data_IF_795593822632
#
_entry.id   IF_795593822632
#
_cell.length_a   1.000
_cell.length_b   1.000
_cell.length_c   1.000
_cell.angle_alpha   90.00
_cell.angle_beta   90.00
_cell.angle_gamma   90.00
#
_symmetry.space_group_name_H-M   'P 1'
#
loop_
_entity.id
_entity.type
_entity.pdbx_description
1 polymer ?
#
# COMPACT_ATOMS: atom_id res chain seq x y z
N UNK A 1 23.77 -24.83 0.57
CA UNK A 1 23.71 -23.47 -0.37
C UNK A 1 22.45 -22.97 0.56
N UNK A 2 22.24 -21.81 1.50
CA UNK A 2 21.51 -21.40 2.37
C UNK A 2 20.56 -20.17 1.08
N UNK A 3 19.63 -20.61 0.06
CA UNK A 3 19.02 -19.34 -0.54
C UNK A 3 18.69 -18.42 0.00
N UNK A 4 19.89 -17.35 0.28
CA UNK A 4 19.39 -16.09 0.65
C UNK A 4 18.16 -15.23 0.34
N UNK A 5 16.97 -15.73 0.81
CA UNK A 5 15.21 -14.78 0.07
C UNK A 5 16.11 -13.43 0.21
N UNK A 6 16.13 -12.92 -0.86
CA UNK A 6 16.52 -11.43 -1.11
C UNK A 6 14.80 -10.87 -0.20
N UNK A 7 15.27 -10.25 0.48
CA UNK A 7 14.27 -9.15 1.41
C UNK A 7 13.67 -8.37 0.12
N UNK A 8 12.56 -9.01 -0.82
CA UNK A 8 12.03 -7.80 -1.55
C UNK A 8 11.10 -7.37 -0.79
N UNK A 9 11.88 -5.85 -0.91
CA UNK A 9 11.52 -4.84 -0.34
C UNK A 9 9.74 -4.72 -0.53
N UNK A 10 8.91 -4.49 0.17
CA UNK A 10 7.50 -3.79 -0.08
C UNK A 10 7.26 -2.51 0.08
N UNK A 11 6.05 -1.97 -0.55
CA UNK A 11 5.63 -0.32 -0.39
C UNK A 11 4.05 -1.22 0.23
N UNK A 12 3.97 -0.31 1.38
CA UNK A 12 2.55 -0.43 1.54
C UNK A 12 1.66 0.52 1.48
N UNK A 13 0.26 1.07 1.02
CA UNK A 13 -0.19 2.13 0.40
C UNK A 13 -1.44 2.18 0.98
N UNK A 14 -2.39 3.40 1.09
CA UNK A 14 -3.77 3.59 0.45
C UNK A 14 -3.87 4.61 -0.46
N UNK A 15 -4.93 4.15 -1.53
CA UNK A 15 -5.24 5.32 -2.57
C UNK A 15 -6.34 6.17 -2.12
N UNK A 16 -6.57 7.68 -2.11
CA UNK A 16 -7.05 8.62 -1.84
C UNK A 16 -7.63 9.09 -2.82
N UNK A 17 -9.17 9.53 -3.50
CA UNK A 17 -9.51 10.62 -4.12
C UNK A 17 -9.50 11.92 -3.65
N UNK A 18 -8.97 12.58 -3.92
CA UNK A 18 -9.04 13.79 -3.52
C UNK A 18 -10.14 14.88 -3.28
N UNK A 19 -10.61 14.44 -4.84
CA UNK A 19 -12.43 14.75 -5.11
C UNK A 19 -13.30 14.79 -4.19
N UNK A 20 -13.43 13.47 -3.94
CA UNK A 20 -14.27 12.91 -3.02
C UNK A 20 -13.87 12.72 -1.59
N UNK A 21 -12.74 12.96 -1.57
CA UNK A 21 -11.89 12.95 0.19
C UNK A 21 -12.17 11.17 0.46
N UNK A 22 -12.08 10.84 -0.23
CA UNK A 22 -12.18 9.20 -0.03
C UNK A 22 -11.56 8.15 -0.13
N UNK A 23 -10.98 7.04 0.64
CA UNK A 23 -10.38 6.24 0.70
C UNK A 23 -10.84 5.17 -0.81
N UNK A 24 -9.92 4.81 -1.55
CA UNK A 24 -10.71 3.79 -2.76
C UNK A 24 -9.85 2.91 -2.88
N UNK A 25 -9.04 2.88 -2.07
CA UNK A 25 -7.70 1.47 -2.58
C UNK A 25 -6.74 1.39 -1.07
N UNK A 26 -6.36 0.21 -1.01
CA UNK A 26 -5.02 0.07 0.05
C UNK A 26 -4.42 -1.36 -0.63
N UNK A 27 -3.22 -1.75 -0.05
CA UNK A 27 -2.49 -2.65 -0.82
C UNK A 27 -0.89 -2.57 -0.81
N UNK A 28 -0.31 -3.91 -1.38
CA UNK A 28 0.88 -3.90 -1.11
C UNK A 28 1.50 -4.49 -2.37
N UNK A 29 2.77 -3.54 -2.69
CA UNK A 29 3.54 -4.10 -3.96
C UNK A 29 4.99 -4.30 -4.11
N UNK A 30 5.39 -5.45 -4.31
CA UNK A 30 6.40 -5.35 -4.42
C UNK A 30 7.62 -4.24 -4.90
N UNK A 31 8.81 -3.42 -4.65
CA UNK A 31 9.57 -2.11 -4.90
C UNK A 31 10.08 -2.35 -6.20
N UNK A 32 9.88 -3.41 -6.86
CA UNK A 32 10.68 -3.08 -8.43
C UNK A 32 9.53 -3.52 -8.99
N UNK A 33 8.22 -3.55 -9.06
CA UNK A 33 6.95 -3.53 -9.50
C UNK A 33 5.88 -2.00 -9.14
N UNK A 34 6.35 -1.33 -9.17
CA UNK A 34 6.09 0.22 -8.80
C UNK A 34 6.14 0.85 -9.46
N UNK A 35 5.03 0.89 -10.70
CA UNK A 35 4.63 1.88 -11.52
C UNK A 35 3.73 3.10 -10.96
N UNK A 36 3.38 3.94 -10.48
CA UNK A 36 2.68 4.71 -10.24
C UNK A 36 2.24 5.61 -11.78
N UNK A 37 0.71 4.98 -11.86
CA UNK A 37 -0.01 5.73 -12.74
C UNK A 37 -1.09 5.89 -12.46
N UNK A 38 -0.92 7.47 -11.26
CA UNK A 38 -2.29 7.73 -10.83
C UNK A 38 -3.21 9.04 -11.60
N UNK A 39 -3.98 9.24 -11.88
CA UNK A 39 -4.93 9.75 -13.16
C UNK A 39 -4.98 10.93 -12.37
N UNK A 40 -5.00 11.97 -12.82
CA UNK A 40 -5.80 13.46 -12.26
C UNK A 40 -6.53 13.42 -11.13
N UNK A 41 -6.51 13.38 -9.81
CA UNK A 41 -7.10 13.51 -8.74
C UNK A 41 -7.23 12.50 -7.97
N UNK A 42 -6.70 11.52 -8.22
CA UNK A 42 -5.83 10.24 -7.18
C UNK A 42 -4.75 9.90 -6.33
N UNK A 43 -4.65 9.58 -4.70
CA UNK A 43 -3.51 10.27 -4.57
C UNK A 43 -2.84 8.77 -4.02
N UNK A 44 -1.32 8.66 -3.38
CA UNK A 44 -0.88 7.37 -2.89
C UNK A 44 -0.57 7.94 -1.88
N UNK A 45 -0.66 7.24 -0.23
CA UNK A 45 -0.19 7.33 0.62
C UNK A 45 0.49 6.25 1.12
N UNK A 46 1.86 6.26 1.17
CA UNK A 46 3.02 5.29 1.49
C UNK A 46 2.77 5.02 3.24
N UNK A 47 2.48 3.87 3.51
CA UNK A 47 2.53 3.91 5.11
C UNK A 47 3.63 2.84 5.25
N UNK A 48 4.11 2.52 6.73
CA UNK A 48 4.77 1.63 7.24
C UNK A 48 4.03 0.03 6.94
N UNK A 49 4.86 -1.00 7.47
CA UNK A 49 4.15 -2.46 7.56
C UNK A 49 3.60 -2.05 9.02
N UNK A 50 3.51 -1.39 9.71
CA UNK A 50 3.03 -1.84 11.03
C UNK A 50 1.82 -0.62 11.01
N UNK A 51 1.69 0.65 10.55
CA UNK A 51 0.43 1.16 9.88
C UNK A 51 -0.19 0.23 8.78
N UNK A 52 0.11 -0.46 8.10
CA UNK A 52 -0.78 -1.44 7.23
C UNK A 52 -1.33 -2.76 7.97
N UNK A 53 -0.58 -3.17 8.86
CA UNK A 53 -0.88 -4.42 9.89
C UNK A 53 -2.32 -3.69 10.75
N UNK A 54 -2.41 -2.64 11.11
CA UNK A 54 -3.40 -1.68 11.93
C UNK A 54 -4.63 -1.36 11.10
N UNK A 55 -4.33 -1.42 9.73
CA UNK A 55 -5.69 -1.30 8.71
C UNK A 55 -5.84 -2.47 8.81
N UNK A 56 -5.46 -3.55 8.33
CA UNK A 56 -6.35 -4.89 7.74
C UNK A 56 -6.51 -5.51 9.18
N UNK A 57 -5.97 -5.47 10.36
CA UNK A 57 -6.73 -5.32 11.89
C UNK A 57 -8.10 -5.01 12.04
N UNK A 58 -8.15 -3.49 11.50
CA UNK A 58 -9.15 -3.03 11.73
C UNK A 58 -10.59 -3.10 10.96
N UNK A 59 -10.03 -3.94 9.31
CA UNK A 59 -11.03 -4.33 8.85
C UNK A 59 -11.50 -5.55 9.03
N UNK A 60 -10.86 -6.72 9.58
CA UNK A 60 -11.21 -7.55 10.17
C UNK A 60 -12.31 -7.76 11.08
N UNK A 61 -11.97 -6.72 11.61
CA UNK A 61 -13.09 -6.44 13.11
C UNK A 61 -14.60 -5.82 12.81
N UNK A 62 -14.93 -5.37 12.16
CA UNK A 62 -16.19 -5.21 11.44
C UNK A 62 -16.79 -5.98 10.26
#
# INVERSE_FOLDING_TARGET
MSQKQEKTKYYYFIDVDLRTRQIIGWGSESRDEVEIYMTKGFHRIFMSKGQYNKLIKALEEY
#
